data_IF_330292357624
#
_entry.id   IF_330292357624
#
_cell.length_a   1.000
_cell.length_b   1.000
_cell.length_c   1.000
_cell.angle_alpha   90.00
_cell.angle_beta   90.00
_cell.angle_gamma   90.00
#
_symmetry.space_group_name_H-M   'P 1'
#
loop_
_entity.id
_entity.type
_entity.pdbx_description
1 polymer ?
#
# COMPACT_ATOMS: atom_id res chain seq x y z
N UNK A 1 -15.32 37.22 -19.33
CA UNK A 1 -16.40 36.30 -18.91
C UNK A 1 -15.38 35.04 -18.77
N UNK A 2 -15.06 34.16 -17.72
CA UNK A 2 -14.36 33.19 -17.65
C UNK A 2 -14.84 32.02 -18.57
N UNK A 3 -13.78 31.25 -19.31
CA UNK A 3 -14.36 29.88 -20.21
C UNK A 3 -13.88 28.74 -19.51
N UNK A 4 -14.86 27.89 -19.56
CA UNK A 4 -13.78 26.42 -18.93
C UNK A 4 -13.08 25.86 -20.47
N UNK A 5 -12.26 25.63 -20.35
CA UNK A 5 -11.51 25.47 -21.45
C UNK A 5 -10.97 23.65 -21.57
N UNK A 6 -11.13 22.98 -20.61
CA UNK A 6 -11.17 21.40 -20.19
C UNK A 6 -12.17 21.30 -18.89
N UNK A 7 -13.00 19.99 -19.37
CA UNK A 7 -13.87 19.72 -18.29
C UNK A 7 -13.65 18.22 -18.58
N UNK A 8 -13.63 17.22 -17.35
CA UNK A 8 -13.74 16.30 -17.08
C UNK A 8 -14.99 15.37 -17.71
N UNK A 9 -15.20 14.61 -18.57
CA UNK A 9 -16.23 13.90 -19.47
C UNK A 9 -16.86 12.90 -18.70
N UNK A 10 -16.30 12.42 -17.76
CA UNK A 10 -17.16 11.62 -16.45
C UNK A 10 -16.46 12.29 -15.16
N UNK A 11 -17.57 11.91 -14.37
CA UNK A 11 -17.05 12.90 -12.62
C UNK A 11 -16.52 11.72 -11.94
N UNK A 12 -15.48 12.08 -10.99
CA UNK A 12 -15.28 11.35 -10.03
C UNK A 12 -16.40 11.00 -9.52
N UNK A 13 -15.94 9.04 -9.62
CA UNK A 13 -17.68 8.35 -8.51
C UNK A 13 -18.42 8.02 -9.33
N UNK A 14 -17.88 8.32 -10.65
CA UNK A 14 -19.28 8.17 -11.53
C UNK A 14 -19.18 6.65 -11.95
N UNK A 15 -19.91 5.67 -11.13
CA UNK A 15 -20.11 4.03 -11.40
C UNK A 15 -20.86 3.43 -12.39
N UNK A 16 -21.19 4.62 -13.11
CA UNK A 16 -22.03 3.86 -14.81
C UNK A 16 -20.25 4.37 -15.75
N UNK A 17 -19.22 4.52 -15.07
CA UNK A 17 -17.93 4.55 -15.88
C UNK A 17 -17.52 2.89 -16.18
N UNK A 18 -16.90 2.39 -17.51
CA UNK A 18 -16.53 1.17 -16.91
C UNK A 18 -14.93 1.30 -16.55
N UNK A 19 -14.72 2.53 -16.63
CA UNK A 19 -13.14 2.23 -15.64
C UNK A 19 -13.28 2.86 -14.12
N UNK A 20 -14.24 3.18 -13.64
CA UNK A 20 -14.77 2.99 -12.22
C UNK A 20 -15.86 2.28 -11.59
N UNK A 21 -16.07 0.84 -12.29
CA UNK A 21 -17.31 0.34 -12.13
C UNK A 21 -16.59 -0.87 -10.61
N UNK A 22 -15.22 -1.20 -11.25
CA UNK A 22 -14.38 -2.76 -10.46
C UNK A 22 -13.71 -2.14 -9.24
N UNK A 23 -13.78 -0.66 -8.49
CA UNK A 23 -12.97 -0.05 -7.84
C UNK A 23 -13.17 -0.69 -6.32
N UNK A 24 -14.00 -0.95 -6.04
CA UNK A 24 -14.32 -1.71 -4.02
C UNK A 24 -13.75 -3.12 -4.37
N UNK A 25 -13.57 -3.44 -4.08
CA UNK A 25 -12.87 -4.81 -3.50
C UNK A 25 -12.95 -4.87 -2.38
N UNK A 26 -13.80 -6.41 -2.13
CA UNK A 26 -13.61 -6.77 -0.72
C UNK A 26 -12.48 -7.67 -0.28
N UNK A 27 -12.42 -7.64 0.75
CA UNK A 27 -11.36 -8.54 1.67
C UNK A 27 -10.95 -9.99 0.75
N UNK A 28 -12.32 -10.42 0.25
CA UNK A 28 -12.21 -11.82 -0.57
C UNK A 28 -11.23 -12.00 -1.99
N UNK A 29 -11.61 -10.61 -2.57
CA UNK A 29 -10.63 -10.48 -3.68
C UNK A 29 -9.48 -10.52 -3.69
N UNK A 30 -9.09 -9.46 -2.81
CA UNK A 30 -7.47 -9.65 -2.18
C UNK A 30 -6.81 -11.17 -1.95
N UNK A 31 -7.83 -11.49 -1.29
CA UNK A 31 -7.19 -12.83 -0.60
C UNK A 31 -7.34 -13.74 -2.48
N UNK A 32 -8.01 -13.20 -3.23
CA UNK A 32 -7.67 -14.38 -4.41
C UNK A 32 -7.15 -13.72 -5.18
N UNK A 33 -6.42 -12.46 -5.27
CA UNK A 33 -4.94 -12.66 -5.83
C UNK A 33 -3.65 -12.25 -5.22
N UNK A 34 -4.36 -13.22 -4.18
CA UNK A 34 -2.39 -13.65 -3.43
C UNK A 34 -2.38 -12.39 -2.24
N UNK A 35 -2.95 -11.70 -2.53
CA UNK A 35 -2.36 -11.07 -1.56
C UNK A 35 -2.67 -11.24 0.12
N UNK A 36 -2.29 -12.28 0.65
CA UNK A 36 -2.50 -12.86 1.96
C UNK A 36 -1.45 -12.25 3.14
N UNK A 37 -0.43 -11.87 2.07
CA UNK A 37 1.00 -11.32 3.11
C UNK A 37 1.58 -9.66 2.56
N UNK A 38 0.36 -8.88 3.45
CA UNK A 38 0.79 -7.60 3.06
C UNK A 38 1.22 -6.50 3.89
N UNK A 39 1.66 -7.03 5.00
CA UNK A 39 2.61 -6.39 6.14
C UNK A 39 3.46 -7.20 6.77
N UNK A 40 5.01 -6.81 7.10
CA UNK A 40 5.74 -7.70 7.67
C UNK A 40 5.32 -7.41 9.20
N UNK A 41 4.64 -7.00 9.65
CA UNK A 41 4.34 -6.09 11.26
C UNK A 41 2.61 -6.53 11.63
N UNK A 42 1.74 -6.65 10.50
CA UNK A 42 0.55 -6.90 11.33
C UNK A 42 -0.15 -7.79 9.55
N UNK A 43 -1.54 -7.92 10.17
CA UNK A 43 -2.34 -8.88 9.71
C UNK A 43 -3.50 -8.12 9.41
N UNK A 44 -3.46 -7.13 8.54
CA UNK A 44 -4.81 -6.42 8.31
C UNK A 44 -6.51 -7.31 7.98
N UNK A 45 -6.47 -8.39 7.87
CA UNK A 45 -7.62 -9.19 7.50
C UNK A 45 -7.71 -9.45 9.87
N UNK A 46 -7.24 -10.12 9.80
CA UNK A 46 -7.51 -10.33 11.88
C UNK A 46 -6.87 -9.29 12.34
N UNK A 47 -6.63 -8.10 12.43
CA UNK A 47 -6.31 -6.55 12.78
C UNK A 47 -5.17 -6.92 14.24
N UNK A 48 -4.22 -8.36 13.28
CA UNK A 48 -3.66 -8.65 14.54
C UNK A 48 -1.83 -7.97 14.27
N UNK A 49 -1.19 -7.56 15.60
CA UNK A 49 0.69 -6.93 15.46
C UNK A 49 1.03 -8.12 15.43
N UNK A 50 2.12 -8.63 14.76
CA UNK A 50 2.99 -9.82 14.89
C UNK A 50 3.97 -9.13 16.66
N UNK A 51 3.90 -10.59 16.98
CA UNK A 51 5.36 -9.85 18.04
C UNK A 51 6.46 -10.77 16.81
N UNK A 52 7.13 -9.93 16.40
CA UNK A 52 7.79 -9.97 15.55
C UNK A 52 9.42 -10.74 16.76
N UNK A 53 9.94 -11.57 16.39
CA UNK A 53 11.28 -11.74 17.24
C UNK A 53 12.36 -10.91 16.59
N UNK A 54 12.65 -10.62 17.40
CA UNK A 54 14.49 -9.95 17.11
C UNK A 54 14.99 -10.26 16.03
N UNK A 55 16.45 -9.58 15.82
CA UNK A 55 17.44 -9.72 14.33
C UNK A 55 17.98 -11.13 14.11
N UNK A 56 17.06 -12.23 14.79
CA UNK A 56 17.58 -13.82 14.95
C UNK A 56 16.62 -14.99 14.32
N UNK A 57 15.49 -14.27 14.08
CA UNK A 57 14.11 -14.95 13.77
C UNK A 57 14.55 -15.74 12.47
N UNK A 58 15.13 -17.06 11.95
CA UNK A 58 14.63 -17.98 11.35
C UNK A 58 13.51 -18.07 10.84
N UNK A 59 12.30 -17.36 10.60
CA UNK A 59 10.43 -17.64 10.26
C UNK A 59 10.99 -17.30 8.72
N UNK A 60 10.90 -18.30 8.04
CA UNK A 60 10.62 -18.74 6.66
C UNK A 60 9.48 -17.82 6.02
N UNK A 61 9.54 -16.99 4.99
CA UNK A 61 9.34 -15.88 3.71
C UNK A 61 7.51 -16.68 3.85
N UNK A 62 7.09 -17.24 4.61
CA UNK A 62 5.45 -18.07 3.98
C UNK A 62 4.52 -18.73 5.15
N UNK A 63 4.48 -18.49 6.00
CA UNK A 63 4.16 -18.87 7.62
C UNK A 63 3.21 -17.95 8.14
N UNK A 64 2.03 -17.45 8.14
CA UNK A 64 0.97 -16.81 9.17
C UNK A 64 1.73 -16.93 10.95
N UNK A 65 2.04 -16.09 10.87
CA UNK A 65 2.50 -15.74 12.88
C UNK A 65 1.26 -15.92 13.37
N UNK A 66 1.05 -17.31 13.73
CA UNK A 66 0.17 -17.67 15.10
C UNK A 66 -0.13 -16.66 16.19
N UNK A 67 1.06 -16.16 16.47
CA UNK A 67 1.20 -15.07 17.60
C UNK A 67 1.27 -13.87 17.44
N UNK A 68 0.57 -12.78 18.63
CA UNK A 68 0.45 -11.37 18.25
C UNK A 68 -0.91 -11.09 18.89
N UNK A 69 -0.91 -9.81 19.15
CA UNK A 69 -1.87 -8.68 19.87
C UNK A 69 -2.75 -8.31 19.08
N UNK A 70 -3.99 -8.48 19.29
CA UNK A 70 -5.04 -7.63 18.51
C UNK A 70 -4.97 -6.62 19.09
N UNK A 71 -5.24 -5.37 18.10
CA UNK A 71 -5.01 -3.89 17.65
C UNK A 71 -6.61 -3.25 17.24
N UNK A 72 -6.36 -2.23 17.56
CA UNK A 72 -7.35 -1.31 16.66
C UNK A 72 -6.98 -0.68 14.82
N UNK A 73 -8.56 -0.87 14.52
CA UNK A 73 -8.24 -0.48 12.90
C UNK A 73 -7.96 0.48 12.37
N UNK A 74 -7.80 1.72 13.54
CA UNK A 74 -6.76 2.63 12.94
C UNK A 74 -4.97 2.49 13.24
N UNK A 75 -5.19 1.73 14.44
CA UNK A 75 -3.43 1.57 14.75
C UNK A 75 -2.72 0.86 13.62
N UNK A 76 -3.53 -0.22 12.83
CA UNK A 76 -3.45 -1.21 11.94
C UNK A 76 -3.30 -0.31 10.61
N UNK A 77 -4.08 0.53 10.42
CA UNK A 77 -3.83 1.21 9.11
C UNK A 77 -2.29 2.55 9.22
N UNK A 78 -2.16 3.02 10.83
CA UNK A 78 -0.98 3.63 10.73
C UNK A 78 0.01 3.17 10.62
N UNK A 79 0.34 1.45 10.94
CA UNK A 79 1.35 0.52 10.69
C UNK A 79 1.57 0.68 9.38
N UNK A 80 0.38 0.22 8.70
CA UNK A 80 0.71 0.06 7.24
C UNK A 80 0.74 1.02 6.73
N UNK A 81 0.90 2.39 6.36
CA UNK A 81 0.99 3.55 6.23
C UNK A 81 2.42 3.88 6.09
N UNK A 82 2.68 3.72 8.08
CA UNK A 82 3.84 4.06 8.20
C UNK A 82 5.27 3.12 7.33
N UNK A 83 4.63 1.99 7.36
CA UNK A 83 5.72 1.11 6.61
C UNK A 83 5.52 1.02 5.07
N UNK A 84 4.43 1.17 4.46
CA UNK A 84 4.42 1.53 3.00
C UNK A 84 5.54 3.13 3.06
N UNK A 85 5.50 3.90 3.85
CA UNK A 85 6.22 5.18 3.52
C UNK A 85 7.70 4.84 3.58
N UNK A 86 8.14 3.80 4.76
CA UNK A 86 9.39 3.59 4.31
C UNK A 86 10.12 2.67 3.89
N UNK A 87 9.36 1.82 3.10
CA UNK A 87 9.55 0.71 2.04
C UNK A 87 10.00 2.02 0.46
N UNK A 88 9.53 2.86 0.57
CA UNK A 88 8.89 3.66 -0.63
C UNK A 88 10.21 5.16 -0.24
N UNK A 89 11.06 4.79 0.66
CA UNK A 89 12.15 5.47 0.68
C UNK A 89 13.62 5.24 -0.42
N UNK A 90 13.12 4.14 -0.44
CA UNK A 90 14.49 3.44 -1.57
C UNK A 90 13.76 3.41 -3.02
N UNK A 91 12.75 4.15 -3.25
CA UNK A 91 12.28 4.95 -4.62
C UNK A 91 12.42 6.00 -5.02
N UNK A 92 11.97 6.89 -3.63
CA UNK A 92 11.65 8.04 -4.03
C UNK A 92 13.45 9.40 -3.85
N UNK A 93 14.30 8.58 -3.88
CA UNK A 93 15.59 9.04 -4.07
C UNK A 93 15.95 8.54 -5.24
N UNK A 94 15.79 8.15 -6.10
CA UNK A 94 16.44 7.50 -7.59
C UNK A 94 16.10 8.69 -8.98
N UNK A 95 15.00 9.70 -8.16
CA UNK A 95 14.43 10.62 -9.40
C UNK A 95 15.98 11.60 -9.62
N UNK A 96 16.22 11.80 -8.39
CA UNK A 96 17.94 12.72 -8.29
C UNK A 96 18.59 12.53 -9.10
N UNK A 97 19.39 11.33 -9.23
CA UNK A 97 20.46 10.66 -9.80
C UNK A 97 20.27 10.41 -11.46
N UNK A 98 19.10 10.44 -11.97
CA UNK A 98 19.09 10.53 -13.62
C UNK A 98 18.73 11.90 -14.05
N UNK A 99 18.47 13.04 -13.05
CA UNK A 99 18.35 14.29 -13.88
C UNK A 99 19.41 15.49 -13.27
N UNK A 100 20.67 14.63 -13.06
CA UNK A 100 22.07 15.33 -12.75
C UNK A 100 23.05 14.64 -14.02
N UNK A 101 23.14 14.88 -15.08
CA UNK A 101 24.09 14.71 -15.96
C UNK A 101 25.51 15.83 -15.94
N UNK A 102 25.98 15.73 -15.15
CA UNK A 102 27.36 16.44 -15.24
C UNK A 102 27.83 16.79 -16.75
N UNK A 103 27.71 17.76 -17.43
CA UNK A 103 28.23 17.99 -18.45
C UNK A 103 27.71 17.92 -20.07
N UNK A 104 27.29 19.06 -20.71
CA UNK A 104 27.25 19.33 -21.88
C UNK A 104 26.99 20.43 -22.36
N UNK A 105 28.29 21.20 -22.64
CA UNK A 105 28.67 23.02 -23.19
C UNK A 105 28.61 23.86 -21.94
#
# INVERSE_FOLDING_TARGET
MPCTLFETITLFDDFSADDMQYGDMEEQDFLSLGLSDISAKVDPYRLIKYHFPGPNSTYGAFSVPTSGTKISQSECIDILFAEMKDLAKMFSFFWTIQNTHPGSD
#
